data_IF_073500249160
#
_entry.id   IF_073500249160
#
_cell.length_a   1.000
_cell.length_b   1.000
_cell.length_c   1.000
_cell.angle_alpha   90.00
_cell.angle_beta   90.00
_cell.angle_gamma   90.00
#
_symmetry.space_group_name_H-M   'P 1'
#
loop_
_entity.id
_entity.type
_entity.pdbx_description
1 polymer ?
#
# COMPACT_ATOMS: atom_id res chain seq x y z
N UNK A 1 9.99 -46.91 32.31
CA UNK A 1 8.73 -46.19 32.02
C UNK A 1 8.98 -44.63 32.01
N UNK A 2 9.94 -44.14 30.95
CA UNK A 2 10.32 -42.91 30.96
C UNK A 2 10.36 -42.41 29.69
N UNK A 3 9.30 -42.63 29.01
CA UNK A 3 9.03 -42.28 27.57
C UNK A 3 7.82 -41.24 27.05
N UNK A 4 6.72 -40.73 27.99
CA UNK A 4 5.86 -40.18 27.72
C UNK A 4 6.01 -38.35 27.76
N UNK A 5 7.30 -38.00 28.47
CA UNK A 5 7.22 -36.54 28.81
C UNK A 5 8.23 -36.21 27.59
N UNK A 6 8.70 -36.62 26.71
CA UNK A 6 9.27 -35.84 25.72
C UNK A 6 8.94 -35.52 24.34
N UNK A 7 7.76 -35.87 23.86
CA UNK A 7 6.43 -35.62 23.05
C UNK A 7 5.94 -34.37 23.24
N UNK A 8 5.62 -33.34 24.54
CA UNK A 8 4.56 -32.18 24.37
C UNK A 8 6.16 -30.89 23.61
N UNK A 9 6.96 -31.27 24.61
CA UNK A 9 8.58 -30.36 23.90
C UNK A 9 8.55 -30.61 22.75
N UNK A 10 8.18 -31.39 21.39
CA UNK A 10 8.23 -30.99 20.58
C UNK A 10 7.18 -30.64 19.75
N UNK A 11 5.73 -30.95 19.91
CA UNK A 11 4.64 -30.32 19.40
C UNK A 11 4.74 -28.82 19.98
N UNK A 12 5.29 -28.48 20.99
CA UNK A 12 5.08 -27.22 21.35
C UNK A 12 6.28 -26.10 20.43
N UNK A 13 7.32 -26.89 20.46
CA UNK A 13 8.45 -26.05 19.58
C UNK A 13 8.12 -26.03 18.15
N UNK A 14 7.42 -26.92 17.57
CA UNK A 14 7.09 -27.22 16.22
C UNK A 14 5.95 -25.98 15.81
N UNK A 15 4.67 -25.90 17.00
CA UNK A 15 3.72 -24.65 16.55
C UNK A 15 4.59 -23.43 16.86
N UNK A 16 5.50 -23.58 17.74
CA UNK A 16 6.87 -21.80 18.09
C UNK A 16 6.99 -21.54 16.41
N UNK A 17 7.75 -22.73 16.26
CA UNK A 17 8.59 -22.40 14.77
C UNK A 17 7.55 -21.76 13.74
N UNK A 18 6.38 -22.61 13.26
CA UNK A 18 5.49 -22.38 12.56
C UNK A 18 4.68 -21.12 12.54
N UNK A 19 4.51 -20.44 13.69
CA UNK A 19 4.16 -19.32 13.73
C UNK A 19 5.19 -18.21 13.89
N UNK A 20 6.67 -18.35 14.42
CA UNK A 20 7.52 -17.44 13.61
C UNK A 20 7.72 -17.33 11.95
N UNK A 21 8.31 -18.62 11.24
CA UNK A 21 7.67 -18.50 9.94
C UNK A 21 6.57 -18.05 9.82
N UNK A 22 5.21 -17.75 9.76
CA UNK A 22 4.34 -17.47 9.02
C UNK A 22 4.23 -15.85 10.07
N UNK A 23 5.25 -15.75 10.72
CA UNK A 23 5.00 -14.11 11.45
C UNK A 23 5.98 -13.02 10.49
N UNK A 24 6.98 -14.13 9.99
CA UNK A 24 8.12 -13.32 9.00
C UNK A 24 7.18 -13.37 7.75
N UNK A 25 6.84 -14.40 7.29
CA UNK A 25 6.22 -14.11 5.95
C UNK A 25 5.18 -13.28 5.75
N UNK A 26 4.32 -12.97 6.86
CA UNK A 26 3.82 -11.47 7.08
C UNK A 26 4.33 -10.19 6.97
N UNK A 27 5.60 -9.85 7.73
CA UNK A 27 6.59 -9.16 7.61
C UNK A 27 7.47 -9.21 6.24
N UNK A 28 7.54 -9.99 5.78
CA UNK A 28 8.06 -9.92 4.48
C UNK A 28 7.86 -8.97 3.33
N UNK A 29 6.17 -8.82 3.40
CA UNK A 29 5.41 -7.94 2.40
C UNK A 29 5.23 -6.88 2.42
N UNK A 30 6.18 -6.22 3.88
CA UNK A 30 6.40 -4.87 4.17
C UNK A 30 7.55 -4.11 3.82
N UNK A 31 8.46 -4.84 2.59
CA UNK A 31 9.33 -4.21 1.77
C UNK A 31 9.05 -2.17 1.85
N UNK A 32 9.01 -1.76 2.62
CA UNK A 32 8.88 0.09 2.66
C UNK A 32 10.06 -0.09 1.64
N UNK A 33 9.54 -0.22 0.40
CA UNK A 33 9.98 0.72 -0.88
C UNK A 33 9.17 2.34 -0.92
N UNK A 34 9.69 2.57 0.29
CA UNK A 34 8.97 4.17 0.58
C UNK A 34 8.87 4.69 -0.67
N UNK A 35 7.19 4.82 -1.36
CA UNK A 35 7.43 5.53 -2.64
C UNK A 35 7.50 6.64 -2.02
N UNK A 36 8.97 7.08 -2.78
CA UNK A 36 9.38 8.60 -3.13
C UNK A 36 8.56 9.43 -4.12
N UNK A 37 7.62 9.45 -3.52
CA UNK A 37 6.79 10.31 -4.31
C UNK A 37 7.45 11.68 -3.81
N UNK A 38 8.02 11.84 -4.75
CA UNK A 38 8.73 13.60 -4.47
C UNK A 38 7.15 14.45 -4.31
N UNK A 39 6.69 14.47 -3.34
CA UNK A 39 6.03 15.63 -2.80
C UNK A 39 6.45 16.67 -3.23
N UNK A 40 5.38 17.19 -4.29
CA UNK A 40 5.70 18.56 -5.01
C UNK A 40 6.23 19.24 -3.97
N UNK A 41 7.90 19.46 -4.24
CA UNK A 41 8.32 20.25 -3.07
C UNK A 41 7.85 22.06 -2.85
N UNK A 42 6.52 22.43 -3.65
CA UNK A 42 6.52 23.80 -3.64
C UNK A 42 4.64 23.34 -3.14
N UNK A 43 4.24 24.05 -2.01
CA UNK A 43 2.72 24.07 -2.07
C UNK A 43 2.57 25.46 -3.00
N UNK A 44 1.38 24.70 -3.56
CA UNK A 44 1.05 26.13 -5.00
C UNK A 44 0.48 27.28 -4.53
N UNK A 45 0.68 28.37 -4.75
CA UNK A 45 0.47 29.59 -4.18
C UNK A 45 -0.85 30.34 -4.65
N UNK A 46 -1.45 30.26 -2.94
CA UNK A 46 -2.77 30.45 -3.26
C UNK A 46 -3.72 32.54 -2.53
N UNK A 47 -4.47 32.63 -3.24
CA UNK A 47 -4.77 33.93 -2.71
C UNK A 47 -5.31 34.81 -4.02
N UNK A 48 -5.68 36.24 -3.76
CA UNK A 48 -6.43 36.72 -4.97
C UNK A 48 -5.62 36.95 -6.21
N UNK A 49 -5.99 36.84 -7.50
CA UNK A 49 -5.15 36.29 -8.27
C UNK A 49 -4.35 35.65 -8.50
N UNK A 50 -4.33 34.25 -7.87
CA UNK A 50 -4.09 32.74 -8.34
C UNK A 50 -5.50 31.78 -8.89
N UNK A 51 -5.49 31.30 -9.70
CA UNK A 51 -6.35 30.55 -9.52
C UNK A 51 -7.08 29.48 -8.60
N UNK A 52 -7.58 28.63 -8.63
CA UNK A 52 -8.00 27.58 -7.53
C UNK A 52 -7.30 26.48 -7.75
N UNK A 53 -7.29 25.98 -6.28
CA UNK A 53 -6.65 24.61 -6.27
C UNK A 53 -7.36 23.53 -6.10
N UNK A 54 -7.58 22.52 -6.97
CA UNK A 54 -8.55 21.41 -6.48
C UNK A 54 -7.52 19.94 -5.50
N UNK A 55 -8.13 19.33 -4.88
CA UNK A 55 -7.72 18.35 -4.35
C UNK A 55 -8.79 17.29 -4.44
N UNK A 56 -8.21 16.22 -5.36
CA UNK A 56 -8.89 14.58 -5.99
C UNK A 56 -9.08 13.86 -4.98
N UNK A 57 -10.08 12.83 -4.77
CA UNK A 57 -9.73 11.40 -4.37
C UNK A 57 -10.73 11.03 -5.37
N UNK A 58 -9.71 10.02 -5.95
CA UNK A 58 -10.30 8.90 -7.20
C UNK A 58 -9.52 7.28 -6.20
N UNK A 59 -11.07 6.81 -6.07
CA UNK A 59 -10.54 5.34 -5.86
C UNK A 59 -10.90 4.37 -6.52
N UNK A 60 -10.54 3.17 -7.10
CA UNK A 60 -11.18 2.21 -7.68
C UNK A 60 -10.88 0.60 -7.05
N UNK A 61 -11.19 -0.25 -7.29
CA UNK A 61 -10.65 -2.09 -6.97
C UNK A 61 -9.64 -2.29 -7.96
N UNK A 62 -9.73 -3.40 -7.98
CA UNK A 62 -8.52 -4.21 -8.88
C UNK A 62 -9.11 -4.56 -10.08
N UNK A 63 -8.53 -4.44 -11.44
CA UNK A 63 -8.84 -4.26 -12.50
C UNK A 63 -9.29 -2.92 -13.15
N UNK A 64 -9.24 -2.13 -12.51
CA UNK A 64 -9.99 -0.72 -12.92
C UNK A 64 -8.73 0.24 -13.44
N UNK A 65 -7.71 0.04 -13.54
CA UNK A 65 -6.37 1.00 -13.56
C UNK A 65 -6.29 1.76 -15.13
N UNK A 66 -7.07 1.13 -16.05
CA UNK A 66 -7.06 1.92 -17.17
C UNK A 66 -7.97 3.06 -16.94
N UNK A 67 -9.12 2.37 -16.05
CA UNK A 67 -10.37 3.72 -16.47
C UNK A 67 -9.89 4.82 -15.20
N UNK A 68 -9.11 4.36 -14.28
CA UNK A 68 -8.40 5.68 -13.61
C UNK A 68 -7.58 6.50 -14.18
N UNK A 69 -6.47 6.10 -15.13
CA UNK A 69 -5.17 6.51 -15.67
C UNK A 69 -6.18 7.58 -17.03
N UNK A 70 -7.29 7.03 -17.71
CA UNK A 70 -7.74 7.88 -18.23
C UNK A 70 -8.41 9.13 -17.41
N UNK A 71 -9.26 8.88 -16.17
CA UNK A 71 -9.55 10.10 -15.65
C UNK A 71 -8.55 10.40 -15.03
N UNK A 72 -7.43 10.33 -14.59
CA UNK A 72 -6.64 10.91 -13.97
C UNK A 72 -6.07 11.75 -15.45
N UNK A 73 -5.73 11.09 -16.60
CA UNK A 73 -5.21 11.74 -17.47
C UNK A 73 -6.33 12.94 -18.14
N UNK A 74 -7.30 12.66 -18.39
CA UNK A 74 -8.19 14.00 -18.30
C UNK A 74 -8.32 15.14 -17.80
N UNK A 75 -8.03 14.82 -16.19
CA UNK A 75 -8.26 16.01 -15.14
C UNK A 75 -7.08 16.32 -15.03
N UNK A 76 -5.93 15.77 -15.50
CA UNK A 76 -4.90 16.36 -15.11
C UNK A 76 -4.37 17.94 -15.03
N UNK A 77 -3.82 18.31 -14.12
CA UNK A 77 -3.32 19.75 -13.94
C UNK A 77 -2.22 19.64 -12.61
N UNK A 78 -0.89 20.15 -12.84
CA UNK A 78 -0.02 19.83 -11.97
C UNK A 78 0.20 20.62 -10.55
N UNK A 79 -1.00 21.60 -10.82
CA UNK A 79 -1.33 22.62 -9.59
C UNK A 79 -2.25 22.06 -8.54
N UNK A 80 -3.11 21.21 -9.01
CA UNK A 80 -4.21 20.12 -8.19
C UNK A 80 -3.42 19.00 -7.88
N UNK A 81 -4.04 17.91 -6.82
CA UNK A 81 -3.54 17.59 -6.11
C UNK A 81 -4.47 16.61 -6.31
N UNK A 82 -3.59 14.66 -6.48
CA UNK A 82 -4.45 14.04 -6.64
C UNK A 82 -4.16 12.64 -5.52
N UNK A 83 -5.05 12.29 -4.54
CA UNK A 83 -5.11 10.81 -4.04
C UNK A 83 -5.50 9.32 -4.68
N UNK A 84 -4.95 8.90 -4.88
CA UNK A 84 -5.00 7.54 -5.26
C UNK A 84 -5.19 6.24 -4.30
N UNK A 85 -6.37 6.18 -3.57
CA UNK A 85 -6.35 5.14 -2.84
C UNK A 85 -6.82 3.94 -3.61
N UNK A 86 -5.60 2.99 -3.55
CA UNK A 86 -5.72 1.61 -3.84
C UNK A 86 -6.22 0.59 -3.31
N UNK A 87 -7.64 -0.36 -4.06
CA UNK A 87 -7.97 -1.34 -2.82
C UNK A 87 -7.28 -2.62 -2.73
N UNK A 88 -7.47 -3.24 -1.63
CA UNK A 88 -6.60 -4.35 -1.20
C UNK A 88 -6.58 -5.56 -2.48
N UNK A 89 -7.82 -5.89 -3.51
CA UNK A 89 -7.75 -6.45 -4.30
C UNK A 89 -6.57 -5.83 -5.62
N UNK A 90 -6.28 -4.78 -5.70
CA UNK A 90 -5.53 -3.86 -6.23
C UNK A 90 -3.64 -5.23 -7.08
N UNK A 91 -3.72 -5.84 -7.65
CA UNK A 91 -2.35 -6.23 -7.48
C UNK A 91 -1.06 -5.34 -7.57
N UNK A 92 0.03 -5.79 -7.34
CA UNK A 92 1.44 -5.09 -6.64
C UNK A 92 1.61 -4.04 -8.40
N UNK A 93 1.44 -4.78 -9.26
CA UNK A 93 1.96 -3.98 -10.95
C UNK A 93 0.75 -2.80 -11.05
N UNK A 94 -0.69 -2.58 -10.10
CA UNK A 94 -1.38 -1.66 -9.91
C UNK A 94 -0.92 -0.39 -9.10
N UNK A 95 -0.35 -0.62 -8.37
CA UNK A 95 0.21 0.24 -6.70
C UNK A 95 1.42 0.94 -7.40
N UNK A 96 2.51 0.41 -8.41
CA UNK A 96 3.76 1.10 -8.62
C UNK A 96 3.37 1.98 -9.92
#
# INVERSE_FOLDING_TARGET
MWLHRRSGCVVIAVFAVSSIIYASLLRHGVEDEGLQFKAATRAPSKGPGYPPVFAFRISGTGGEHHKILRLLTAQYHPRNRYLLPLDAGSTASERI
#
